data_IF_745284027375
#
_entry.id   IF_745284027375
#
_cell.length_a   1.000
_cell.length_b   1.000
_cell.length_c   1.000
_cell.angle_alpha   90.00
_cell.angle_beta   90.00
_cell.angle_gamma   90.00
#
_symmetry.space_group_name_H-M   'P 1'
#
loop_
_entity.id
_entity.type
_entity.pdbx_description
1 polymer ?
#
# COMPACT_ATOMS: atom_id res chain seq x y z
N UNK A 1 18.83 -36.50 -1.58
CA UNK A 1 18.59 -34.98 -1.70
C UNK A 1 17.62 -34.86 -3.31
N UNK A 2 17.52 -35.96 -4.06
CA UNK A 2 16.42 -35.63 -5.11
C UNK A 2 15.15 -35.47 -4.83
N UNK A 3 14.58 -36.16 -3.88
CA UNK A 3 13.18 -36.13 -3.10
C UNK A 3 12.64 -34.88 -2.27
N UNK A 4 14.12 -34.25 -1.81
CA UNK A 4 14.50 -33.24 -0.48
C UNK A 4 14.66 -31.45 -1.31
N UNK A 5 14.79 -31.82 -2.70
CA UNK A 5 14.92 -30.20 -3.68
C UNK A 5 13.55 -30.31 -4.66
N UNK A 6 12.77 -31.54 -4.50
CA UNK A 6 11.19 -31.03 -4.78
C UNK A 6 10.48 -30.61 -3.90
N UNK A 7 11.06 -30.52 -1.96
CA UNK A 7 10.26 -29.06 -1.26
C UNK A 7 10.84 -27.96 -1.40
N UNK A 8 9.92 -27.32 -0.78
CA UNK A 8 10.02 -25.81 -0.82
C UNK A 8 11.18 -25.53 0.48
N UNK A 9 11.98 -26.02 0.82
CA UNK A 9 12.85 -25.34 1.25
C UNK A 9 14.23 -25.08 0.83
N UNK A 10 14.63 -23.96 1.84
CA UNK A 10 15.79 -23.27 1.61
C UNK A 10 17.33 -23.95 1.92
N UNK A 11 17.35 -25.13 2.25
CA UNK A 11 18.83 -25.44 2.89
C UNK A 11 18.76 -26.87 4.26
N UNK A 12 19.44 -26.96 4.71
CA UNK A 12 19.29 -27.58 6.21
C UNK A 12 20.01 -28.02 7.05
N UNK A 13 19.79 -27.63 8.64
CA UNK A 13 20.69 -27.43 9.00
C UNK A 13 20.88 -29.61 9.87
N UNK A 14 22.18 -29.81 10.20
CA UNK A 14 22.44 -31.31 10.58
C UNK A 14 22.99 -31.26 11.73
N UNK A 15 22.47 -31.93 12.85
CA UNK A 15 24.06 -32.04 14.14
C UNK A 15 24.31 -33.46 14.04
N UNK A 16 25.48 -33.81 13.33
CA UNK A 16 26.17 -34.81 13.04
C UNK A 16 26.56 -35.81 14.52
N UNK A 17 27.06 -36.71 14.55
CA UNK A 17 27.28 -38.04 15.97
C UNK A 17 26.24 -38.22 16.75
N UNK A 18 24.73 -38.32 16.47
CA UNK A 18 23.53 -38.91 16.63
C UNK A 18 23.15 -39.65 15.84
N UNK A 19 23.01 -40.08 14.48
CA UNK A 19 22.82 -40.63 13.92
C UNK A 19 23.65 -40.71 12.11
N UNK A 20 23.89 -40.02 12.30
CA UNK A 20 25.22 -39.66 11.11
C UNK A 20 26.21 -39.46 11.57
N UNK A 21 27.51 -39.77 11.68
CA UNK A 21 28.75 -39.78 11.75
C UNK A 21 29.46 -38.05 10.97
N UNK A 22 29.37 -38.84 9.86
CA UNK A 22 29.80 -37.37 8.91
C UNK A 22 28.94 -37.91 8.13
N UNK A 23 29.21 -36.30 7.13
CA UNK A 23 28.42 -35.97 5.48
C UNK A 23 29.40 -36.59 3.96
N UNK A 24 28.16 -37.38 3.61
CA UNK A 24 29.40 -38.28 2.76
C UNK A 24 29.77 -37.29 1.53
N UNK A 25 30.91 -37.48 1.06
CA UNK A 25 31.15 -36.23 0.40
C UNK A 25 30.11 -35.89 -1.44
N UNK A 26 29.65 -37.37 -1.56
CA UNK A 26 28.56 -37.24 -2.66
C UNK A 26 27.37 -36.50 -2.41
N UNK A 27 26.88 -36.62 -0.91
CA UNK A 27 26.21 -35.52 -0.27
C UNK A 27 26.35 -33.85 -0.66
N UNK A 28 27.78 -33.70 -0.35
CA UNK A 28 28.40 -32.32 -0.20
C UNK A 28 28.16 -31.59 -2.06
N UNK A 29 28.92 -32.47 -2.49
CA UNK A 29 29.34 -32.56 -4.27
C UNK A 29 27.68 -31.92 -4.78
N UNK A 30 26.67 -32.49 -4.51
CA UNK A 30 25.28 -33.02 -4.99
C UNK A 30 24.80 -31.71 -4.14
N UNK A 31 25.27 -31.32 -2.88
CA UNK A 31 24.58 -30.07 -2.65
C UNK A 31 24.82 -28.38 -3.12
N UNK A 32 26.19 -28.17 -3.22
CA UNK A 32 27.36 -27.61 -3.98
C UNK A 32 26.60 -27.23 -5.64
N UNK A 33 26.75 -28.07 -6.24
CA UNK A 33 25.69 -28.41 -7.53
C UNK A 33 24.26 -27.65 -7.77
N UNK A 34 23.49 -28.07 -6.62
CA UNK A 34 21.99 -26.98 -6.45
C UNK A 34 21.95 -25.80 -5.37
N UNK A 35 23.15 -25.20 -5.34
CA UNK A 35 23.42 -24.09 -4.37
C UNK A 35 22.49 -24.73 -3.09
N UNK A 36 22.22 -25.92 -2.80
CA UNK A 36 21.74 -26.19 -1.42
C UNK A 36 22.28 -25.88 -0.19
N UNK A 37 22.20 -25.37 0.91
CA UNK A 37 23.19 -24.88 1.83
C UNK A 37 22.93 -25.94 2.72
N UNK A 38 23.64 -26.69 3.39
CA UNK A 38 24.00 -27.50 4.56
C UNK A 38 24.67 -26.81 5.77
N UNK A 39 23.89 -26.76 7.02
CA UNK A 39 24.57 -26.47 8.06
C UNK A 39 25.19 -26.69 9.09
N UNK A 40 26.09 -27.36 9.13
CA UNK A 40 26.35 -28.51 10.67
C UNK A 40 26.28 -27.61 11.58
N UNK A 41 25.23 -28.03 13.04
CA UNK A 41 25.18 -27.74 13.58
C UNK A 41 26.64 -28.14 14.93
N UNK A 42 27.24 -27.34 15.65
CA UNK A 42 28.28 -27.63 16.48
C UNK A 42 27.80 -28.64 17.45
N UNK A 43 28.15 -29.57 18.38
CA UNK A 43 27.79 -30.55 18.75
C UNK A 43 27.63 -30.15 20.31
N UNK A 44 28.23 -28.66 20.80
CA UNK A 44 27.51 -28.15 21.63
C UNK A 44 26.65 -27.56 22.11
N UNK A 45 25.51 -27.58 20.72
CA UNK A 45 24.75 -26.93 20.60
C UNK A 45 23.43 -28.20 20.65
N UNK A 46 22.28 -27.73 21.41
CA UNK A 46 20.96 -28.90 20.99
C UNK A 46 20.31 -28.09 20.01
N UNK A 47 19.36 -29.15 19.28
CA UNK A 47 18.51 -29.30 18.19
C UNK A 47 17.64 -27.92 18.50
N UNK A 48 17.06 -28.19 19.64
CA UNK A 48 16.08 -27.23 20.49
C UNK A 48 16.40 -25.85 20.22
N UNK A 49 17.87 -25.80 21.43
CA UNK A 49 18.98 -24.23 21.34
C UNK A 49 18.82 -23.62 20.05
N UNK A 50 19.03 -24.08 19.23
CA UNK A 50 19.19 -23.36 17.88
C UNK A 50 18.01 -23.26 17.29
N UNK A 51 16.59 -23.98 17.21
CA UNK A 51 15.51 -23.65 17.05
C UNK A 51 15.14 -22.61 17.98
N UNK A 52 15.24 -22.52 18.72
CA UNK A 52 14.79 -21.56 19.76
C UNK A 52 15.48 -20.10 19.41
N UNK A 53 16.68 -19.92 19.26
CA UNK A 53 17.60 -19.01 18.92
C UNK A 53 17.16 -18.83 17.64
N UNK A 54 16.91 -19.34 16.98
CA UNK A 54 16.51 -18.34 15.07
C UNK A 54 14.80 -18.17 15.25
N UNK A 55 14.14 -18.60 16.21
CA UNK A 55 12.87 -18.97 16.46
C UNK A 55 12.44 -17.19 17.27
N UNK A 56 13.97 -16.77 18.23
CA UNK A 56 13.60 -15.62 19.12
C UNK A 56 14.12 -14.70 18.26
N UNK A 57 14.97 -14.65 17.25
CA UNK A 57 15.31 -13.72 16.27
C UNK A 57 14.13 -13.52 15.36
N UNK A 58 13.24 -14.72 14.75
CA UNK A 58 12.15 -14.39 14.08
C UNK A 58 11.21 -13.13 14.33
N UNK A 59 11.01 -13.82 16.08
CA UNK A 59 9.90 -13.31 16.97
C UNK A 59 10.77 -11.99 17.03
N UNK A 60 11.47 -11.65 17.35
CA UNK A 60 11.92 -10.16 17.71
C UNK A 60 11.54 -9.13 16.77
N UNK A 61 12.18 -9.64 15.03
CA UNK A 61 11.54 -8.75 14.06
C UNK A 61 10.14 -8.67 13.93
N UNK A 62 9.37 -9.87 14.20
CA UNK A 62 8.17 -9.95 13.68
C UNK A 62 7.78 -8.86 15.13
N UNK A 63 7.97 -8.96 16.16
CA UNK A 63 7.09 -8.18 17.10
C UNK A 63 7.75 -6.74 16.89
N UNK A 64 8.68 -6.32 16.43
CA UNK A 64 9.11 -4.89 16.22
C UNK A 64 8.56 -4.46 14.85
N UNK A 65 7.95 -5.34 14.18
CA UNK A 65 7.53 -4.73 12.83
C UNK A 65 6.23 -4.33 13.44
N UNK A 66 5.53 -5.24 14.00
CA UNK A 66 4.06 -4.90 14.87
C UNK A 66 4.21 -4.06 15.54
N UNK A 67 4.73 -3.63 16.02
CA UNK A 67 4.81 -2.72 16.95
C UNK A 67 5.03 -1.40 16.82
N UNK A 68 5.64 -1.35 15.24
CA UNK A 68 6.09 -0.09 14.22
C UNK A 68 4.80 -0.10 13.74
N UNK A 69 4.02 -1.04 12.95
CA UNK A 69 2.58 -1.05 12.45
C UNK A 69 2.22 -0.27 13.27
N UNK A 70 1.91 -0.75 14.40
CA UNK A 70 1.00 0.01 15.40
C UNK A 70 0.58 1.56 15.96
N UNK A 71 2.44 1.50 15.68
CA UNK A 71 3.27 2.88 15.92
C UNK A 71 2.27 4.09 15.04
N UNK A 72 2.38 3.43 14.00
CA UNK A 72 2.07 4.03 12.37
C UNK A 72 0.10 4.12 12.54
N UNK A 73 -0.22 3.31 12.98
CA UNK A 73 -1.46 2.82 12.84
C UNK A 73 -2.35 4.50 13.82
N UNK A 74 -1.43 4.58 15.14
CA UNK A 74 -1.86 5.56 16.49
C UNK A 74 -1.74 6.78 15.46
N UNK A 75 -0.39 7.17 15.14
CA UNK A 75 -0.04 8.13 14.15
C UNK A 75 -0.99 8.85 13.44
N UNK A 76 -0.90 8.19 12.22
CA UNK A 76 -2.05 8.55 11.22
C UNK A 76 -3.53 8.53 11.52
N UNK A 77 -3.93 7.92 12.73
CA UNK A 77 -5.07 7.71 13.09
C UNK A 77 -5.61 9.55 14.34
N UNK A 78 -4.20 9.81 15.05
CA UNK A 78 -4.18 11.50 15.10
C UNK A 78 -4.41 12.26 14.63
N UNK A 79 -3.38 11.98 13.48
CA UNK A 79 -3.64 13.16 12.56
C UNK A 79 -4.92 13.24 11.85
N UNK A 80 -5.54 12.07 11.56
CA UNK A 80 -6.72 12.08 10.59
C UNK A 80 -7.78 12.49 11.96
N UNK A 81 -7.97 12.36 13.53
CA UNK A 81 -8.51 12.70 14.47
C UNK A 81 -8.68 14.33 14.85
N UNK A 82 -7.35 14.80 14.43
CA UNK A 82 -6.80 16.32 14.45
C UNK A 82 -6.77 16.65 12.97
N UNK A 83 -8.02 16.36 12.03
CA UNK A 83 -8.69 17.30 11.19
C UNK A 83 -7.42 17.18 9.73
N UNK A 84 -5.99 16.58 10.00
CA UNK A 84 -5.18 16.33 8.87
C UNK A 84 -5.66 16.45 7.63
N UNK A 85 -5.26 16.98 6.34
CA UNK A 85 -5.81 16.74 4.81
C UNK A 85 -5.19 15.46 4.57
N UNK A 86 -5.63 15.17 3.33
CA UNK A 86 -5.41 14.06 2.76
C UNK A 86 -3.61 14.17 2.55
N UNK A 87 -4.11 15.56 2.01
CA UNK A 87 -2.39 15.89 1.29
C UNK A 87 -1.24 15.70 2.25
N UNK A 88 -1.46 16.01 3.81
CA UNK A 88 -1.10 15.93 4.91
C UNK A 88 -0.63 14.63 5.12
N UNK A 89 -1.35 13.74 4.79
CA UNK A 89 -1.32 12.10 5.93
C UNK A 89 -0.43 11.46 4.43
N UNK A 90 -0.30 12.03 3.27
CA UNK A 90 0.67 11.35 2.00
C UNK A 90 2.19 12.11 2.35
N UNK A 91 2.51 13.53 2.65
CA UNK A 91 3.21 13.61 2.81
C UNK A 91 4.25 13.34 3.95
N UNK A 92 3.59 12.75 5.29
CA UNK A 92 4.21 12.37 6.27
C UNK A 92 4.36 10.65 5.93
N UNK A 93 3.58 10.12 4.80
CA UNK A 93 3.94 8.56 5.02
C UNK A 93 5.16 8.89 4.01
N UNK A 94 5.41 9.28 2.94
CA UNK A 94 6.55 9.64 2.26
C UNK A 94 7.59 9.63 3.25
N UNK A 95 7.49 11.23 4.14
CA UNK A 95 8.92 11.17 5.10
C UNK A 95 9.07 9.61 5.59
N UNK A 96 7.89 9.04 6.24
CA UNK A 96 8.12 7.96 6.93
C UNK A 96 9.14 7.09 6.48
N UNK A 97 8.37 6.43 5.23
CA UNK A 97 8.91 5.97 4.72
C UNK A 97 10.18 6.15 3.93
N UNK A 98 10.65 7.83 4.05
CA UNK A 98 11.77 7.77 3.00
C UNK A 98 11.77 7.58 1.75
N UNK A 99 10.16 7.34 0.85
CA UNK A 99 9.83 6.67 -0.35
C UNK A 99 9.21 8.12 -0.73
N UNK A 100 9.30 8.23 -2.45
CA UNK A 100 8.25 9.10 -3.06
C UNK A 100 6.76 8.16 -2.68
N UNK A 101 5.77 8.50 -2.35
CA UNK A 101 4.68 8.18 -2.52
C UNK A 101 3.27 8.88 -3.00
N UNK A 102 2.26 8.46 -4.02
CA UNK A 102 1.46 9.13 -4.87
C UNK A 102 0.28 8.15 -4.62
N UNK A 103 -1.06 9.15 -4.56
CA UNK A 103 -2.37 8.44 -3.94
C UNK A 103 -2.72 8.43 -5.38
N UNK A 104 -3.53 7.87 -6.63
CA UNK A 104 -4.42 8.16 -7.79
C UNK A 104 -5.93 7.84 -6.86
N UNK A 105 -6.53 8.52 -7.83
CA UNK A 105 -7.99 8.38 -7.79
C UNK A 105 -8.31 6.73 -8.64
N UNK A 106 -9.63 6.46 -8.27
CA UNK A 106 -10.13 5.32 -9.25
C UNK A 106 -10.24 5.38 -10.61
N UNK A 107 -9.67 6.88 -11.14
CA UNK A 107 -9.44 6.75 -13.06
C UNK A 107 -8.19 7.13 -13.37
N UNK A 108 -7.37 6.85 -12.61
CA UNK A 108 -5.84 6.99 -12.36
C UNK A 108 -5.16 8.26 -12.47
N UNK A 109 -5.99 9.28 -12.01
CA UNK A 109 -5.94 11.15 -11.67
C UNK A 109 -4.76 10.94 -9.93
N UNK A 110 -3.87 12.26 -10.50
CA UNK A 110 -3.09 12.00 -9.26
C UNK A 110 -4.03 13.00 -8.08
N UNK A 111 -4.04 12.34 -6.93
CA UNK A 111 -5.07 13.42 -5.84
C UNK A 111 -4.10 13.77 -5.00
N UNK A 112 -3.15 13.15 -4.14
CA UNK A 112 -1.78 13.36 -3.32
C UNK A 112 -0.66 13.11 -3.98
N UNK A 113 0.15 13.57 -3.33
CA UNK A 113 1.76 13.28 -3.29
C UNK A 113 2.63 13.83 -2.26
N UNK A 114 3.68 12.88 -2.22
CA UNK A 114 4.93 13.62 -0.69
C UNK A 114 5.57 14.09 -1.57
N UNK A 115 6.90 15.23 -0.55
CA UNK A 115 7.78 15.96 -0.83
C UNK A 115 8.87 15.68 -2.10
N UNK A 116 8.52 14.64 -2.11
CA UNK A 116 9.57 13.65 -3.45
C UNK A 116 8.98 14.64 -4.66
N UNK A 117 7.96 14.51 -5.56
CA UNK A 117 7.57 14.50 -5.97
C UNK A 117 8.05 16.22 -6.58
N UNK A 118 8.20 17.40 -5.54
CA UNK A 118 8.52 18.96 -5.70
C UNK A 118 9.57 19.40 -6.78
N UNK A 119 10.62 18.08 -6.75
CA UNK A 119 11.65 18.76 -7.91
C UNK A 119 11.39 18.63 -9.31
N UNK A 120 12.01 19.27 -10.26
CA UNK A 120 11.76 18.98 -11.76
C UNK A 120 11.33 17.52 -12.77
N UNK A 121 12.95 16.99 -12.10
CA UNK A 121 12.58 15.61 -12.57
C UNK A 121 11.64 14.85 -12.07
N UNK A 122 11.55 14.92 -10.66
CA UNK A 122 10.29 13.83 -9.84
C UNK A 122 8.73 14.51 -10.66
N UNK A 123 8.47 15.51 -11.36
CA UNK A 123 7.34 15.64 -11.49
C UNK A 123 6.90 15.11 -12.90
N UNK A 124 8.20 14.90 -13.51
CA UNK A 124 8.25 14.28 -14.73
C UNK A 124 7.63 12.69 -14.69
N UNK A 125 8.61 12.43 -14.12
CA UNK A 125 8.25 10.26 -14.16
C UNK A 125 6.80 10.28 -12.76
N UNK A 126 6.36 11.60 -12.21
CA UNK A 126 4.67 11.31 -11.77
C UNK A 126 3.91 11.43 -13.06
N UNK A 127 4.53 12.36 -13.80
CA UNK A 127 3.37 12.38 -14.81
C UNK A 127 4.01 11.19 -15.95
N UNK A 128 4.79 10.37 -16.07
CA UNK A 128 4.64 9.04 -16.61
C UNK A 128 4.28 7.78 -16.25
N UNK A 129 4.26 7.90 -14.92
CA UNK A 129 3.36 7.08 -13.83
C UNK A 129 2.33 7.16 -14.06
N UNK A 130 1.60 8.28 -13.92
CA UNK A 130 -0.29 8.74 -13.96
C UNK A 130 -0.61 8.32 -15.03
N UNK A 131 0.08 8.55 -16.53
CA UNK A 131 0.12 8.23 -17.86
C UNK A 131 -0.57 6.68 -18.14
N UNK A 132 0.91 5.87 -17.28
CA UNK A 132 1.16 4.41 -17.72
C UNK A 132 -0.12 4.02 -17.16
N UNK A 133 -0.39 3.89 -15.52
CA UNK A 133 -1.57 3.44 -14.78
C UNK A 133 -2.62 3.39 -15.45
N UNK A 134 -2.92 4.91 -15.58
CA UNK A 134 -4.15 5.14 -16.75
C UNK A 134 -4.93 4.37 -17.48
N UNK A 135 -3.65 4.22 -18.74
CA UNK A 135 -3.76 3.56 -19.56
C UNK A 135 -3.96 1.97 -19.41
N UNK A 136 -3.61 0.76 -18.40
CA UNK A 136 -3.74 -0.05 -18.25
C UNK A 136 -4.76 -0.29 -16.65
N UNK A 137 -5.16 0.83 -16.11
CA UNK A 137 -5.86 0.48 -15.14
C UNK A 137 -6.81 -0.92 -14.84
N UNK A 138 -7.44 -1.30 -15.80
CA UNK A 138 -8.05 -2.63 -15.40
C UNK A 138 -7.36 -3.72 -15.07
N UNK A 139 -6.28 -4.10 -15.69
CA UNK A 139 -5.01 -4.99 -15.52
C UNK A 139 -4.70 -4.88 -13.79
N UNK A 140 -4.67 -3.46 -13.45
CA UNK A 140 -4.02 -3.09 -11.74
C UNK A 140 -5.66 -3.13 -11.19
N UNK A 141 -6.75 -3.08 -11.38
CA UNK A 141 -7.80 -3.34 -10.43
C UNK A 141 -7.95 -4.85 -9.37
N UNK A 142 -7.35 -5.46 -10.72
CA UNK A 142 -7.15 -7.56 -9.73
C UNK A 142 -6.15 -7.37 -9.20
N UNK A 143 -4.79 -6.93 -9.40
CA UNK A 143 -3.86 -6.98 -8.14
C UNK A 143 -4.00 -6.43 -7.13
N UNK A 144 -3.07 -6.91 -6.03
CA UNK A 144 -3.10 -6.62 -4.88
C UNK A 144 -1.94 -6.00 -4.67
N UNK A 145 -1.27 -6.03 -5.29
CA UNK A 145 0.21 -5.48 -5.49
C UNK A 145 0.73 -6.11 -6.90
N UNK A 146 1.54 -4.96 -6.95
CA UNK A 146 2.16 -5.09 -8.69
C UNK A 146 3.52 -4.18 -8.54
N UNK A 147 4.88 -4.92 -9.00
CA UNK A 147 5.95 -3.79 -9.57
C UNK A 147 5.99 -3.63 -11.09
N UNK A 148 5.91 -2.66 -11.24
CA UNK A 148 5.91 -1.97 -12.82
C UNK A 148 7.33 -1.34 -12.80
N UNK A 149 7.84 -1.80 -13.97
CA UNK A 149 8.87 -1.22 -14.45
C UNK A 149 8.86 0.16 -15.47
N UNK A 150 9.16 1.43 -15.79
CA UNK A 150 8.60 1.81 -16.60
C UNK A 150 9.84 3.02 -17.47
N UNK A 151 9.49 2.88 -18.86
CA UNK A 151 10.38 3.08 -19.89
C UNK A 151 11.73 4.07 -19.47
N UNK A 152 12.71 3.58 -19.57
CA UNK A 152 14.11 4.44 -19.72
C UNK A 152 14.60 4.92 -18.19
N UNK A 153 13.76 4.16 -17.33
CA UNK A 153 14.30 4.59 -15.43
C UNK A 153 13.78 3.56 -14.83
N UNK A 154 14.87 2.50 -14.48
CA UNK A 154 15.16 1.77 -13.82
C UNK A 154 14.14 2.13 -12.24
N UNK A 155 12.94 2.41 -12.10
CA UNK A 155 11.88 2.82 -10.92
C UNK A 155 10.95 1.12 -10.99
N UNK A 156 11.16 1.06 -9.94
CA UNK A 156 10.22 -0.20 -9.54
C UNK A 156 9.02 0.61 -8.39
N UNK A 157 7.87 -0.19 -8.64
CA UNK A 157 7.18 0.90 -7.96
C UNK A 157 6.17 -0.30 -7.07
N UNK A 158 5.75 -0.28 -5.89
CA UNK A 158 4.86 -0.89 -4.93
C UNK A 158 3.81 -0.87 -5.04
N UNK A 159 2.83 -0.66 -5.34
CA UNK A 159 0.70 -0.38 -5.32
C UNK A 159 0.31 -1.22 -4.44
N UNK A 160 -0.51 -0.24 -3.22
CA UNK A 160 -1.60 -0.59 -2.72
C UNK A 160 -3.08 -0.35 -2.73
N UNK A 161 -4.20 -0.96 -2.71
CA UNK A 161 -5.12 -0.80 -3.18
C UNK A 161 -5.85 0.30 -1.50
N UNK A 162 -6.52 1.30 -1.81
CA UNK A 162 -7.32 2.02 -0.65
C UNK A 162 -8.61 2.15 -0.94
N UNK A 163 -9.22 1.13 -0.26
CA UNK A 163 -10.75 0.83 -0.35
C UNK A 163 -11.27 2.11 -0.11
N UNK A 164 -13.21 2.43 -0.80
CA UNK A 164 -13.44 3.62 -0.14
C UNK A 164 -15.00 3.05 -0.23
N UNK A 165 -15.80 3.95 -0.28
CA UNK A 165 -17.43 3.22 -0.36
C UNK A 165 -17.41 2.92 -2.07
N UNK A 166 -16.66 3.53 -2.70
CA UNK A 166 -17.13 2.86 -4.14
C UNK A 166 -16.55 1.58 -4.86
N UNK A 167 -17.14 1.51 -6.01
CA UNK A 167 -16.53 -0.09 -6.27
C UNK A 167 -14.79 0.17 -6.90
N UNK A 168 -14.74 0.74 -7.12
CA UNK A 168 -13.25 1.37 -7.12
C UNK A 168 -12.37 1.74 -6.55
N UNK A 169 -11.37 1.11 -6.12
CA UNK A 169 -10.57 1.56 -4.86
C UNK A 169 -9.73 2.83 -5.49
N UNK A 170 -8.90 3.54 -4.35
CA UNK A 170 -7.78 4.51 -4.77
C UNK A 170 -6.71 3.33 -4.82
N UNK A 171 -5.40 3.90 -5.28
CA UNK A 171 -4.01 3.59 -5.70
C UNK A 171 -3.38 4.33 -4.94
N UNK A 172 -2.73 3.61 -3.63
CA UNK A 172 -1.49 4.25 -3.14
C UNK A 172 -0.17 3.74 -3.70
N UNK A 173 0.56 4.47 -4.07
CA UNK A 173 2.02 4.10 -4.73
C UNK A 173 3.14 4.39 -4.21
N UNK A 174 4.33 3.45 -4.25
CA UNK A 174 5.57 3.95 -3.92
C UNK A 174 6.24 3.69 -4.45
N UNK A 175 7.07 4.31 -4.49
CA UNK A 175 8.42 4.44 -5.92
C UNK A 175 9.60 3.51 -4.88
N UNK A 176 10.57 3.28 -5.47
CA UNK A 176 11.96 2.47 -5.14
C UNK A 176 11.65 1.83 -4.09
N UNK A 177 10.53 0.72 -3.33
CA UNK A 177 10.04 -0.04 -2.61
C UNK A 177 11.52 -0.40 -1.92
N UNK A 178 12.68 -0.65 -3.08
CA UNK A 178 14.03 -1.70 -2.78
C UNK A 178 14.89 -0.70 -1.59
N UNK A 179 14.33 0.62 -1.33
CA UNK A 179 14.92 1.62 -0.49
C UNK A 179 13.92 2.02 1.04
N UNK A 180 13.29 1.00 1.66
CA UNK A 180 12.40 0.88 2.41
C UNK A 180 13.14 0.41 3.32
N UNK A 181 13.81 1.26 4.40
CA UNK A 181 14.75 0.29 5.38
C UNK A 181 13.66 0.00 6.78
N UNK A 182 14.33 -1.03 7.42
CA UNK A 182 13.38 -1.74 8.41
C UNK A 182 13.01 -0.64 9.68
N UNK A 183 12.52 -0.80 10.19
CA UNK A 183 10.73 -1.52 10.60
C UNK A 183 9.96 -1.03 9.39
N UNK A 184 10.18 -0.30 8.79
CA UNK A 184 8.78 0.09 7.74
C UNK A 184 8.73 -0.89 6.75
N UNK A 185 8.18 -2.05 6.79
CA UNK A 185 7.37 -3.53 6.62
C UNK A 185 6.05 -3.19 6.06
N UNK A 186 5.51 -4.05 5.07
CA UNK A 186 4.29 -4.01 4.51
C UNK A 186 3.20 -3.87 5.28
N UNK A 187 3.13 -4.50 6.65
CA UNK A 187 1.91 -4.04 7.08
C UNK A 187 1.64 -2.81 7.97
N UNK A 188 3.28 -2.18 8.20
CA UNK A 188 3.24 -0.67 8.41
C UNK A 188 2.55 0.18 7.67
N UNK A 189 2.70 -0.13 6.12
CA UNK A 189 2.28 0.79 5.25
C UNK A 189 0.60 0.70 4.72
N UNK A 190 0.22 -0.71 5.45
CA UNK A 190 -1.06 -1.15 5.44
C UNK A 190 -1.94 -0.24 6.40
N UNK A 191 -1.69 -0.63 7.19
CA UNK A 191 -1.95 0.10 8.66
C UNK A 191 -2.39 2.14 8.42
N UNK A 192 -1.20 2.03 7.32
CA UNK A 192 -1.39 3.86 7.21
C UNK A 192 -2.12 3.90 6.09
N UNK A 193 -2.48 3.02 5.07
CA UNK A 193 -3.13 3.07 4.17
C UNK A 193 -4.93 2.99 4.86
N UNK A 194 -4.93 2.30 5.41
CA UNK A 194 -5.97 1.82 6.36
C UNK A 194 -6.95 3.48 6.85
N UNK A 195 -5.78 4.22 7.19
CA UNK A 195 -6.38 5.01 8.09
C UNK A 195 -6.49 6.50 7.28
N UNK A 196 -5.76 6.24 5.78
CA UNK A 196 -6.15 7.02 4.67
C UNK A 196 -6.99 6.85 3.85
N UNK A 197 -7.57 5.26 4.00
CA UNK A 197 -9.24 5.21 3.39
C UNK A 197 -10.45 5.85 4.75
N UNK A 198 -10.12 5.52 5.70
CA UNK A 198 -11.17 6.34 6.57
C UNK A 198 -11.25 7.83 6.36
N UNK A 199 -9.91 8.60 6.16
CA UNK A 199 -10.14 9.85 5.80
C UNK A 199 -10.78 9.82 4.40
N UNK A 200 -10.48 9.05 3.54
CA UNK A 200 -11.26 9.21 2.20
C UNK A 200 -12.72 8.93 2.25
N UNK A 201 -13.24 8.18 3.03
CA UNK A 201 -14.82 7.81 2.99
C UNK A 201 -15.22 8.99 3.98
N UNK A 202 -14.50 9.51 5.19
CA UNK A 202 -15.19 10.61 5.50
C UNK A 202 -15.48 12.04 4.80
N UNK A 203 -13.86 12.57 3.57
CA UNK A 203 -14.26 13.57 2.82
C UNK A 203 -15.06 13.29 2.12
N UNK A 204 -15.60 12.14 1.43
CA UNK A 204 -16.66 11.50 0.52
C UNK A 204 -18.11 11.72 1.41
N UNK A 205 -18.36 11.44 2.33
CA UNK A 205 -19.47 11.82 3.21
C UNK A 205 -19.71 13.02 3.04
N UNK A 206 -18.61 13.90 3.81
CA UNK A 206 -18.87 15.09 3.99
C UNK A 206 -19.24 15.95 2.77
N UNK A 207 -18.45 15.42 1.28
CA UNK A 207 -18.76 16.02 -0.25
C UNK A 207 -20.49 15.88 -0.47
N UNK A 208 -21.13 14.69 0.01
CA UNK A 208 -22.36 14.20 -1.10
C UNK A 208 -22.72 14.85 0.00
N UNK A 209 -22.89 14.96 1.86
CA UNK A 209 -23.85 16.12 2.34
C UNK A 209 -23.73 17.17 1.71
N UNK A 210 -23.09 17.66 1.72
CA UNK A 210 -22.52 19.33 0.76
C UNK A 210 -23.71 19.24 -0.44
N UNK A 211 -23.91 18.21 -1.12
CA UNK A 211 -24.39 18.47 -2.10
C UNK A 211 -25.74 17.83 -1.95
N UNK A 212 -26.04 17.24 -0.93
CA UNK A 212 -27.74 16.73 -0.67
C UNK A 212 -27.71 18.60 -0.27
N UNK A 213 -27.58 19.46 0.93
CA UNK A 213 -27.99 20.19 1.16
C UNK A 213 -27.96 21.67 0.06
N UNK A 214 -26.78 21.40 -0.78
CA UNK A 214 -27.02 22.35 -2.00
C UNK A 214 -28.46 22.04 -3.31
N UNK A 215 -28.37 21.18 -3.75
CA UNK A 215 -29.79 20.11 -4.38
C UNK A 215 -30.81 20.98 -3.04
N UNK A 216 -31.10 20.54 -1.96
CA UNK A 216 -32.21 20.67 -1.23
C UNK A 216 -32.45 22.34 -1.17
N UNK A 217 -31.81 23.09 -1.25
CA UNK A 217 -31.73 24.28 -0.62
C UNK A 217 -32.43 25.10 -2.14
N UNK A 218 -31.43 24.72 -3.11
CA UNK A 218 -31.94 25.28 -4.80
C UNK A 218 -32.77 24.60 -5.81
N UNK A 219 -33.02 23.66 -5.34
CA UNK A 219 -34.63 23.05 -6.23
C UNK A 219 -35.86 23.37 -5.65
N UNK A 220 -35.82 23.72 -4.22
CA UNK A 220 -37.47 25.00 -3.88
C UNK A 220 -37.03 26.26 -4.66
N UNK A 221 -36.10 26.77 -4.51
CA UNK A 221 -36.04 28.48 -5.21
C UNK A 221 -36.15 28.43 -6.63
N UNK A 222 -35.74 27.19 -7.28
CA UNK A 222 -36.06 27.02 -8.76
C UNK A 222 -37.50 26.82 -9.18
N UNK A 223 -38.00 25.65 -8.19
CA UNK A 223 -39.53 25.48 -9.15
C UNK A 223 -40.40 26.63 -8.30
N UNK A 224 -40.02 27.82 -7.26
CA UNK A 224 -40.65 28.61 -7.11
C UNK A 224 -40.64 29.65 -7.85
N UNK A 225 -39.52 29.82 -8.41
CA UNK A 225 -39.41 31.12 -9.70
C UNK A 225 -40.14 30.33 -11.19
N UNK A 226 -39.96 28.70 -11.12
CA UNK A 226 -41.06 28.52 -12.17
C UNK A 226 -42.47 28.93 -12.11
N UNK A 227 -42.74 28.43 -11.19
CA UNK A 227 -44.32 28.60 -10.42
C UNK A 227 -44.63 30.11 -10.71
N UNK A 228 -44.09 30.91 -10.39
CA UNK A 228 -43.99 32.84 -10.02
C UNK A 228 -44.17 33.04 -11.99
N UNK A 229 -43.41 32.72 -12.52
CA UNK A 229 -43.02 32.61 -14.29
C UNK A 229 -44.32 32.35 -14.57
N UNK A 230 -44.69 31.01 -14.04
CA UNK A 230 -46.23 30.88 -14.72
C UNK A 230 -47.44 31.09 -14.61
N UNK A 231 -47.37 31.67 -13.21
CA UNK A 231 -48.92 33.06 -13.01
C UNK A 231 -48.43 34.17 -13.87
N UNK A 232 -47.11 35.04 -14.27
CA UNK A 232 -47.41 36.05 -14.95
C UNK A 232 -47.69 35.52 -16.24
N UNK A 233 -47.50 34.39 -16.79
CA UNK A 233 -48.30 34.53 -18.33
C UNK A 233 -49.34 34.59 -18.15
N UNK A 234 -49.86 33.63 -17.49
CA UNK A 234 -51.95 33.36 -16.86
C UNK A 234 -52.60 34.40 -16.61
N UNK A 235 -51.72 35.91 -16.09
CA UNK A 235 -52.09 36.41 -15.62
C UNK A 235 -52.43 38.23 -16.85
N UNK A 236 -52.20 37.76 -17.59
CA UNK A 236 -51.76 38.86 -18.63
C UNK A 236 -52.91 38.51 -20.20
N UNK A 237 -53.61 37.07 -19.80
CA UNK A 237 -54.64 36.91 -20.91
C UNK A 237 -55.80 36.70 -20.08
N UNK A 238 -56.34 37.58 -19.31
CA UNK A 238 -57.75 37.67 -18.69
C UNK A 238 -58.06 39.46 -18.48
N UNK A 239 -57.76 39.70 -18.89
CA UNK A 239 -57.80 41.75 -19.67
C UNK A 239 -57.98 41.58 -20.83
N UNK A 240 -59.32 41.13 -22.06
CA UNK A 240 -59.28 41.70 -23.32
C UNK A 240 -60.85 41.64 -23.54
#
# INVERSE_FOLDING_TARGET
MSQINELPCAGIAIKLKRFIDEIPQDVIELADSLEFPIIQIPETLTLGAVAHQLLSFIWDNQIEELFYAMHIHKEFTNMMIKGYSLNSLIENLGSLLKCPVLLLDPIGDVTSFSHHFRTGNMKIVMKNVQEQIKRDIETYLEKNQLTIDIQNTDISIKMFRVKTMRPYPYFLLILHPEKLSYPSSQLAIEQASTVISFTLLKNEAIRENSRLLENNFLLPLLMERFLTNKKLFIGENSMA
#
